data_IF_840856957615
#
_entry.id   IF_840856957615
#
_cell.length_a   1.000
_cell.length_b   1.000
_cell.length_c   1.000
_cell.angle_alpha   90.00
_cell.angle_beta   90.00
_cell.angle_gamma   90.00
#
_symmetry.space_group_name_H-M   'P 1'
#
loop_
_entity.id
_entity.type
_entity.pdbx_description
1 polymer ?
#
# COMPACT_ATOMS: atom_id res chain seq x y z
N UNK A 1 -33.58 28.85 6.78
CA UNK A 1 -31.41 28.95 7.23
C UNK A 1 -31.70 27.15 6.84
N UNK A 2 -30.94 27.35 5.72
CA UNK A 2 -30.53 25.79 5.03
C UNK A 2 -29.59 25.63 5.98
N UNK A 3 -29.79 24.97 6.99
CA UNK A 3 -28.84 24.03 7.85
C UNK A 3 -27.45 23.61 7.36
N UNK A 4 -25.98 24.03 7.40
CA UNK A 4 -24.86 24.36 7.08
C UNK A 4 -24.75 22.31 7.25
N UNK A 5 -24.54 21.96 6.02
CA UNK A 5 -24.41 20.73 5.83
C UNK A 5 -23.15 19.94 7.14
N UNK A 6 -23.66 18.71 7.83
CA UNK A 6 -23.10 17.96 9.15
C UNK A 6 -21.67 18.07 8.46
N UNK A 7 -20.88 18.46 8.97
CA UNK A 7 -19.20 18.13 8.63
C UNK A 7 -19.27 17.06 8.41
N UNK A 8 -18.63 16.46 7.06
CA UNK A 8 -18.27 15.02 6.39
C UNK A 8 -17.75 14.16 7.42
N UNK A 9 -18.22 12.99 7.71
CA UNK A 9 -16.54 12.31 8.90
C UNK A 9 -16.55 10.94 7.87
N UNK A 10 -15.12 11.21 7.69
CA UNK A 10 -14.32 10.12 6.17
C UNK A 10 -13.42 9.19 6.79
N UNK A 11 -14.25 8.25 7.00
CA UNK A 11 -13.47 7.42 7.04
C UNK A 11 -13.62 5.84 6.44
N UNK A 12 -12.83 6.07 4.93
CA UNK A 12 -12.49 5.46 4.17
C UNK A 12 -10.47 5.76 3.75
N UNK A 13 -9.87 6.29 4.57
CA UNK A 13 -8.47 6.50 4.47
C UNK A 13 -7.76 5.43 3.80
N UNK A 14 -8.03 3.50 4.02
CA UNK A 14 -7.55 3.02 3.47
C UNK A 14 -7.83 2.70 1.90
N UNK A 15 -8.73 3.44 1.42
CA UNK A 15 -8.72 4.07 -0.04
C UNK A 15 -7.73 5.18 -0.57
N UNK A 16 -7.45 6.21 0.08
CA UNK A 16 -7.13 6.90 -0.17
C UNK A 16 -7.51 8.17 0.81
N UNK A 17 -6.13 8.54 1.81
CA UNK A 17 -6.03 9.66 2.90
C UNK A 17 -6.44 10.80 2.73
N UNK A 18 -7.84 11.27 3.41
CA UNK A 18 -8.31 12.42 3.15
C UNK A 18 -8.85 13.23 4.98
N UNK A 19 -8.17 14.42 4.89
CA UNK A 19 -7.30 15.65 4.25
C UNK A 19 -6.24 15.21 4.03
N UNK A 20 -5.27 15.73 3.16
CA UNK A 20 -3.87 15.73 3.05
C UNK A 20 -3.20 16.95 4.20
N UNK A 21 -2.17 16.24 4.38
CA UNK A 21 -1.42 17.54 5.39
C UNK A 21 -1.35 18.93 4.66
N UNK A 22 -1.89 20.08 4.77
CA UNK A 22 -1.96 20.92 3.94
C UNK A 22 -0.85 21.45 3.74
N UNK A 23 0.22 21.38 5.01
CA UNK A 23 1.63 22.61 5.02
C UNK A 23 2.01 21.50 3.75
N UNK A 24 2.21 20.14 3.45
CA UNK A 24 2.58 19.43 2.58
C UNK A 24 2.27 19.59 1.10
N UNK A 25 1.28 20.37 1.17
CA UNK A 25 0.71 19.94 -0.37
C UNK A 25 0.83 21.74 -0.79
N UNK A 26 0.47 22.45 0.26
CA UNK A 26 0.95 23.95 -0.04
C UNK A 26 2.70 24.00 -0.39
N UNK A 27 3.11 23.60 0.04
CA UNK A 27 4.43 23.15 0.22
C UNK A 27 5.20 22.70 -1.25
N UNK A 28 4.79 21.62 -1.91
CA UNK A 28 5.26 21.17 -2.85
C UNK A 28 4.73 21.91 -4.29
N UNK A 29 3.38 23.10 -4.06
CA UNK A 29 3.11 23.57 -5.25
C UNK A 29 3.54 24.87 -5.61
N UNK A 30 4.25 24.88 -4.07
CA UNK A 30 5.38 26.55 -3.82
C UNK A 30 6.66 25.87 -4.50
N UNK A 31 7.14 24.53 -4.57
CA UNK A 31 8.25 23.94 -5.02
C UNK A 31 8.88 23.66 -6.34
N UNK A 32 7.25 23.12 -6.73
CA UNK A 32 6.69 22.97 -8.46
C UNK A 32 6.71 24.79 -8.71
N UNK A 33 6.08 25.05 -8.99
CA UNK A 33 6.35 26.83 -9.31
C UNK A 33 7.67 27.07 -9.45
N UNK A 34 8.77 26.80 -8.68
CA UNK A 34 10.09 27.15 -8.55
C UNK A 34 10.59 25.90 -9.61
N UNK A 35 10.99 24.84 -9.46
CA UNK A 35 11.72 24.07 -10.08
C UNK A 35 10.73 23.01 -11.42
N UNK A 36 9.73 23.37 -11.35
CA UNK A 36 8.44 22.22 -12.69
C UNK A 36 9.08 22.26 -13.64
N UNK A 37 10.44 22.18 -14.10
CA UNK A 37 11.09 21.33 -15.31
C UNK A 37 11.12 20.09 -15.36
N UNK A 38 11.35 19.45 -16.36
CA UNK A 38 12.19 18.08 -16.75
C UNK A 38 13.95 18.08 -15.94
N UNK A 39 13.69 17.25 -14.60
CA UNK A 39 14.85 16.96 -13.82
C UNK A 39 15.94 16.06 -15.17
N UNK A 40 17.04 16.52 -15.46
CA UNK A 40 18.52 15.98 -16.01
C UNK A 40 18.17 15.97 -17.56
N UNK A 41 17.22 16.65 -18.03
CA UNK A 41 17.41 16.63 -19.45
C UNK A 41 17.63 18.01 -20.17
N UNK A 42 18.09 18.99 -19.16
CA UNK A 42 18.71 20.31 -19.70
C UNK A 42 19.62 20.93 -19.55
N UNK A 43 20.23 21.05 -20.54
CA UNK A 43 22.24 21.49 -19.78
C UNK A 43 22.18 23.14 -18.90
N UNK A 44 20.94 23.39 -18.41
CA UNK A 44 20.78 24.29 -17.22
C UNK A 44 20.67 24.35 -15.81
N UNK A 45 21.10 25.15 -15.18
CA UNK A 45 21.10 25.14 -13.59
C UNK A 45 20.07 24.48 -12.89
N UNK A 46 18.62 25.04 -13.50
CA UNK A 46 17.15 24.98 -12.83
C UNK A 46 16.75 22.96 -13.19
N UNK A 47 17.35 22.65 -14.36
CA UNK A 47 17.09 21.20 -14.83
C UNK A 47 18.38 20.02 -13.86
N UNK A 48 19.38 20.81 -13.50
CA UNK A 48 20.02 19.90 -12.05
C UNK A 48 19.67 20.33 -11.16
N UNK A 49 19.15 21.12 -11.09
CA UNK A 49 17.98 21.97 -9.37
C UNK A 49 17.08 20.59 -9.13
N UNK A 50 16.35 20.23 -10.28
CA UNK A 50 15.27 19.74 -10.27
C UNK A 50 15.53 18.12 -10.24
N UNK A 51 16.81 17.79 -10.98
CA UNK A 51 17.33 16.49 -10.69
C UNK A 51 17.51 15.65 -9.48
N UNK A 52 18.98 16.88 -9.00
CA UNK A 52 19.09 16.90 -7.73
C UNK A 52 17.57 16.70 -6.58
N UNK A 53 16.99 17.44 -6.52
CA UNK A 53 15.34 17.10 -5.87
C UNK A 53 14.79 15.74 -6.08
N UNK A 54 14.74 15.61 -7.29
CA UNK A 54 14.29 13.85 -7.04
C UNK A 54 15.39 12.90 -6.39
N UNK A 55 17.03 12.80 -6.82
CA UNK A 55 17.93 12.41 -6.08
C UNK A 55 17.56 12.29 -4.47
N UNK A 56 17.46 13.17 -4.10
CA UNK A 56 17.34 13.61 -2.49
C UNK A 56 16.11 12.85 -2.10
N UNK A 57 14.65 13.01 -3.03
CA UNK A 57 13.40 12.25 -2.42
C UNK A 57 13.87 10.72 -2.50
N UNK A 58 14.44 10.41 -3.53
CA UNK A 58 15.12 8.74 -3.19
C UNK A 58 15.71 8.79 -2.32
N UNK A 59 16.60 9.41 -1.80
CA UNK A 59 17.57 9.10 -0.43
C UNK A 59 16.36 8.86 0.28
N UNK A 60 15.72 10.15 0.31
CA UNK A 60 14.44 9.99 1.82
C UNK A 60 13.28 8.61 1.50
N UNK A 61 13.38 8.26 0.38
CA UNK A 61 12.62 7.25 0.54
C UNK A 61 13.27 5.88 1.06
N UNK A 62 14.40 5.64 0.28
CA UNK A 62 15.16 4.90 1.05
C UNK A 62 15.53 4.37 2.02
N UNK A 63 15.98 5.51 3.12
CA UNK A 63 15.94 5.60 4.42
C UNK A 63 14.31 5.57 4.95
N UNK A 64 13.81 6.19 4.65
CA UNK A 64 12.31 5.83 5.44
C UNK A 64 12.03 4.21 5.42
N UNK A 65 12.09 3.89 4.13
CA UNK A 65 12.25 2.18 4.10
C UNK A 65 13.25 1.06 4.39
N UNK A 66 13.86 1.72 5.33
CA UNK A 66 15.22 0.99 5.77
C UNK A 66 16.19 0.68 4.92
N UNK A 67 15.96 1.06 3.60
CA UNK A 67 17.52 0.63 2.55
C UNK A 67 18.46 1.23 2.29
N UNK A 68 19.46 0.76 2.38
CA UNK A 68 20.91 1.05 1.84
C UNK A 68 20.74 1.91 0.25
N UNK A 69 19.90 1.31 -0.54
CA UNK A 69 19.83 1.19 -2.11
C UNK A 69 19.58 2.44 -2.67
N UNK A 70 19.48 4.18 -2.47
CA UNK A 70 18.69 5.09 -2.86
C UNK A 70 18.63 4.78 -4.62
N UNK A 71 19.59 4.65 -5.28
CA UNK A 71 19.31 4.41 -6.71
C UNK A 71 18.44 2.83 -7.05
N UNK A 72 18.31 2.34 -6.51
CA UNK A 72 17.10 1.30 -6.38
C UNK A 72 15.58 1.60 -6.10
N UNK A 73 15.27 2.67 -5.78
CA UNK A 73 14.47 3.64 -5.46
C UNK A 73 13.68 3.51 -6.78
N UNK A 74 12.50 3.08 -7.31
CA UNK A 74 11.70 3.62 -8.45
C UNK A 74 10.61 4.29 -8.05
N UNK A 75 10.11 5.33 -9.04
CA UNK A 75 8.99 5.68 -8.80
C UNK A 75 7.92 5.08 -9.43
N UNK A 76 6.90 5.17 -8.99
CA UNK A 76 5.73 4.66 -10.02
C UNK A 76 4.39 5.14 -9.50
N UNK A 77 3.72 5.05 -10.56
CA UNK A 77 2.14 6.00 -10.62
C UNK A 77 1.40 6.01 -9.41
N UNK A 78 1.56 4.31 -8.98
CA UNK A 78 1.05 3.61 -7.40
C UNK A 78 1.31 2.51 -7.13
N UNK A 79 1.25 1.56 -6.35
CA UNK A 79 1.56 0.37 -5.71
C UNK A 79 1.44 -0.57 -7.06
N UNK A 80 -0.04 -0.56 -7.14
CA UNK A 80 -0.20 -1.61 -8.52
C UNK A 80 0.95 -1.79 -10.07
N UNK A 81 0.98 -0.16 -10.25
CA UNK A 81 1.91 -0.26 -11.43
C UNK A 81 3.47 -0.50 -10.39
N UNK A 82 4.43 -0.50 -9.33
CA UNK A 82 5.32 -1.36 -8.82
C UNK A 82 5.36 -2.65 -8.89
N UNK A 83 4.25 -3.46 -8.34
CA UNK A 83 3.47 -4.78 -8.26
C UNK A 83 3.84 -4.93 -9.64
N UNK A 84 3.08 -4.83 -10.67
CA UNK A 84 3.46 -5.35 -12.08
C UNK A 84 4.58 -4.90 -12.70
N UNK A 85 5.41 -3.53 -12.27
CA UNK A 85 7.17 -4.23 -12.70
C UNK A 85 7.46 -4.94 -12.13
N UNK A 86 7.63 -5.26 -10.68
CA UNK A 86 8.08 -6.46 -10.11
C UNK A 86 7.58 -7.77 -10.92
N UNK A 87 6.20 -8.01 -10.48
CA UNK A 87 6.37 -9.19 -11.39
C UNK A 87 6.49 -9.65 -12.32
N UNK A 88 6.19 -8.91 -13.41
CA UNK A 88 6.51 -8.86 -14.72
C UNK A 88 8.41 -9.50 -15.28
N UNK A 89 9.14 -8.19 -14.24
CA UNK A 89 10.26 -7.84 -14.20
C UNK A 89 11.29 -9.71 -13.99
N UNK A 90 10.62 -9.60 -13.13
CA UNK A 90 11.53 -10.91 -11.94
C UNK A 90 11.22 -12.23 -12.60
N UNK A 91 9.91 -12.51 -13.08
CA UNK A 91 9.66 -14.07 -13.51
C UNK A 91 9.61 -14.80 -15.20
N UNK A 92 9.91 -15.76 -15.26
CA UNK A 92 10.13 -16.08 -16.76
C UNK A 92 8.91 -17.46 -16.56
N UNK A 93 8.74 -17.69 -17.97
CA UNK A 93 8.05 -19.38 -18.27
C UNK A 93 9.07 -20.44 -17.05
N UNK A 94 8.03 -21.11 -16.84
CA UNK A 94 8.07 -22.36 -15.71
C UNK A 94 8.50 -22.08 -14.11
N UNK A 95 8.20 -20.43 -13.97
CA UNK A 95 8.51 -20.04 -12.80
C UNK A 95 7.50 -20.42 -11.88
N UNK A 96 8.06 -20.98 -10.82
CA UNK A 96 6.84 -20.72 -9.57
C UNK A 96 6.59 -19.91 -8.69
N UNK A 97 5.38 -19.21 -7.99
CA UNK A 97 5.22 -18.10 -7.09
C UNK A 97 4.69 -18.54 -5.47
N UNK A 98 4.87 -18.65 -4.62
CA UNK A 98 3.82 -18.20 -3.44
C UNK A 98 3.64 -17.34 -3.16
N UNK A 99 2.17 -16.92 -2.62
CA UNK A 99 1.81 -16.49 -2.34
C UNK A 99 0.23 -15.76 -0.98
N UNK A 100 -0.48 -15.43 -1.13
CA UNK A 100 -1.51 -15.42 0.04
C UNK A 100 -2.69 -15.58 -0.21
N UNK A 101 -3.89 -16.03 0.23
CA UNK A 101 -5.10 -15.59 -0.13
C UNK A 101 -5.58 -14.08 0.50
N UNK A 102 -4.79 -13.48 1.21
CA UNK A 102 -4.95 -11.69 1.63
C UNK A 102 -4.58 -11.11 1.00
N UNK A 103 -4.05 -11.42 -0.77
CA UNK A 103 -3.59 -10.24 -1.53
C UNK A 103 -4.51 -9.60 -2.05
N UNK A 104 -4.40 -8.08 -2.39
CA UNK A 104 -4.99 -7.39 -3.03
C UNK A 104 -4.90 -8.08 -4.27
N UNK A 105 -6.22 -7.16 -5.56
CA UNK A 105 -6.21 -7.64 -6.98
C UNK A 105 -4.64 -7.02 -8.07
N UNK A 106 -4.04 -6.23 -7.17
CA UNK A 106 -3.20 -6.14 -7.56
C UNK A 106 -1.86 -6.77 -7.67
N UNK A 107 -1.95 -7.86 -6.74
CA UNK A 107 -1.04 -9.03 -6.80
C UNK A 107 -1.71 -10.49 -7.95
N UNK A 108 -3.44 -10.58 -6.82
CA UNK A 108 -3.96 -11.89 -7.90
C UNK A 108 -4.06 -11.39 -9.23
N UNK A 109 -4.82 -10.67 -9.77
CA UNK A 109 -4.84 -10.38 -11.20
C UNK A 109 -3.25 -10.88 -12.20
N UNK A 110 -2.19 -10.20 -12.14
CA UNK A 110 -1.08 -9.77 -12.49
C UNK A 110 -0.51 -11.73 -12.37
N UNK A 111 -0.85 -12.37 -11.34
CA UNK A 111 -0.40 -13.57 -11.25
C UNK A 111 -1.54 -14.63 -11.78
N UNK A 112 -2.77 -14.36 -11.86
CA UNK A 112 -3.40 -15.37 -12.67
C UNK A 112 -3.15 -14.95 -14.24
N UNK A 113 -2.91 -13.71 -14.59
CA UNK A 113 -2.72 -13.27 -16.05
C UNK A 113 -1.51 -14.25 -16.68
N UNK A 114 -0.34 -14.00 -15.82
CA UNK A 114 0.79 -14.66 -16.16
C UNK A 114 0.53 -16.20 -16.40
N UNK A 115 -0.25 -16.97 -15.35
CA UNK A 115 -0.83 -17.99 -15.36
C UNK A 115 -1.57 -18.91 -16.41
N UNK A 116 -2.27 -17.27 -17.01
CA UNK A 116 -3.45 -18.23 -18.14
C UNK A 116 -2.56 -17.95 -19.66
N UNK A 117 -1.89 -17.01 -19.34
CA UNK A 117 -0.49 -17.36 -20.43
C UNK A 117 0.32 -18.40 -20.73
N UNK A 118 0.20 -19.64 -19.44
CA UNK A 118 1.26 -20.54 -19.20
C UNK A 118 2.71 -19.95 -19.23
N UNK A 119 3.16 -18.97 -18.40
CA UNK A 119 4.40 -18.52 -17.95
C UNK A 119 4.54 -19.04 -16.64
N UNK A 120 3.57 -18.77 -15.68
CA UNK A 120 3.84 -19.40 -14.19
C UNK A 120 3.00 -20.14 -14.17
N UNK A 121 3.27 -21.12 -12.39
CA UNK A 121 2.31 -21.31 -11.73
C UNK A 121 2.09 -20.62 -10.81
N UNK A 122 1.53 -20.48 -9.65
CA UNK A 122 1.70 -20.08 -8.09
C UNK A 122 0.46 -21.25 -7.61
N UNK A 123 0.66 -20.96 -6.13
CA UNK A 123 -0.09 -21.40 -4.62
C UNK A 123 -0.10 -20.37 -3.94
N UNK A 124 -1.25 -20.79 -3.17
CA UNK A 124 -1.88 -19.39 -1.98
C UNK A 124 -1.94 -20.02 -1.20
N UNK A 125 -1.23 -19.51 0.12
CA UNK A 125 -1.22 -20.03 1.36
C UNK A 125 -2.53 -19.21 1.84
N UNK A 126 -3.24 -20.13 2.60
CA UNK A 126 -4.08 -19.72 3.64
C UNK A 126 -3.83 -18.63 4.80
N UNK A 127 -4.56 -17.84 5.21
CA UNK A 127 -4.75 -17.41 6.59
C UNK A 127 -5.04 -17.63 7.46
N UNK A 128 -5.03 -17.48 8.96
CA UNK A 128 -6.20 -18.47 9.82
C UNK A 128 -7.23 -17.56 10.60
N UNK A 129 -7.99 -18.22 11.53
CA UNK A 129 -9.26 -17.50 11.90
C UNK A 129 -8.96 -16.13 12.16
N UNK A 130 -8.00 -15.45 12.87
CA UNK A 130 -7.70 -14.45 13.25
C UNK A 130 -7.13 -13.16 12.14
N UNK A 131 -6.62 -14.08 10.73
CA UNK A 131 -6.23 -13.10 9.35
C UNK A 131 -4.71 -13.32 9.16
N UNK A 132 -3.81 -13.80 10.17
CA UNK A 132 -2.60 -13.95 9.91
C UNK A 132 -2.19 -15.84 9.33
N UNK A 133 -1.28 -15.50 8.29
CA UNK A 133 -0.27 -15.82 7.21
C UNK A 133 0.60 -16.76 8.32
N UNK A 134 0.82 -18.10 8.40
CA UNK A 134 1.80 -19.05 8.95
C UNK A 134 3.17 -18.56 8.39
N UNK A 135 4.26 -18.49 8.47
CA UNK A 135 5.36 -18.20 7.75
C UNK A 135 5.91 -19.77 7.65
N UNK A 136 5.27 -20.76 8.61
CA UNK A 136 5.93 -22.09 8.25
C UNK A 136 4.91 -22.32 6.96
N UNK A 137 3.70 -22.58 7.15
CA UNK A 137 2.94 -22.57 5.81
C UNK A 137 3.68 -22.25 4.05
N UNK A 138 3.98 -20.69 4.20
CA UNK A 138 5.19 -20.49 3.10
C UNK A 138 6.73 -21.10 2.75
N UNK A 139 7.05 -21.72 3.33
CA UNK A 139 7.98 -22.40 3.37
C UNK A 139 7.37 -23.71 3.17
N UNK A 140 6.99 -24.41 3.35
CA UNK A 140 5.53 -25.77 2.84
C UNK A 140 5.68 -25.52 1.90
N UNK A 141 4.74 -24.46 1.10
CA UNK A 141 4.90 -24.12 0.04
C UNK A 141 6.18 -23.89 -1.39
N UNK A 142 7.22 -23.57 -0.70
CA UNK A 142 8.62 -23.16 -1.45
C UNK A 142 8.50 -24.73 -1.89
N UNK A 143 8.88 -24.84 -3.40
CA UNK A 143 9.48 -25.69 -4.30
C UNK A 143 11.12 -25.38 -4.69
N UNK A 144 11.57 -26.27 -5.70
CA UNK A 144 12.36 -25.93 -6.29
C UNK A 144 12.44 -25.61 -7.49
N UNK A 145 11.23 -25.04 -8.06
CA UNK A 145 11.02 -24.31 -9.37
C UNK A 145 10.77 -22.87 -8.36
N UNK A 146 10.69 -22.34 -7.37
CA UNK A 146 10.20 -21.24 -6.63
C UNK A 146 10.65 -20.20 -7.06
N UNK A 147 10.37 -19.20 -7.71
CA UNK A 147 11.31 -17.84 -7.93
C UNK A 147 11.44 -16.75 -7.21
N UNK A 148 10.18 -16.86 -6.64
CA UNK A 148 9.42 -15.50 -5.84
C UNK A 148 8.35 -15.53 -4.64
N UNK A 149 8.41 -15.62 -3.68
CA UNK A 149 7.22 -15.16 -2.64
C UNK A 149 6.60 -13.98 -2.94
N UNK A 150 5.68 -13.61 -2.69
CA UNK A 150 4.58 -12.24 -2.98
C UNK A 150 3.70 -12.43 -1.34
N UNK A 151 3.46 -11.47 -0.86
CA UNK A 151 3.21 -11.17 0.30
C UNK A 151 2.58 -10.00 0.86
N UNK A 152 1.35 -9.31 1.00
CA UNK A 152 0.96 -7.94 1.35
C UNK A 152 1.36 -7.91 3.06
N UNK A 153 1.66 -6.90 3.39
CA UNK A 153 2.33 -7.06 4.14
C UNK A 153 1.17 -6.95 5.72
N UNK A 154 0.43 -5.74 5.29
CA UNK A 154 -1.11 -5.62 6.09
C UNK A 154 -2.65 -5.50 5.20
N UNK A 155 -3.46 -6.66 5.56
CA UNK A 155 -4.77 -6.59 4.81
C UNK A 155 -5.48 -5.67 5.17
N UNK A 156 -6.10 -5.51 3.64
CA UNK A 156 -6.82 -4.07 3.65
C UNK A 156 -8.22 -4.10 3.69
N UNK A 157 -8.51 -5.69 4.30
CA UNK A 157 -9.87 -6.21 4.87
C UNK A 157 -9.44 -6.12 6.09
N UNK A 158 -9.12 -6.60 6.67
CA UNK A 158 -8.73 -7.26 8.59
C UNK A 158 -7.79 -6.46 8.87
N UNK A 159 -7.11 -5.50 8.58
CA UNK A 159 -6.31 -4.87 8.97
C UNK A 159 -4.79 -5.28 9.51
N UNK A 160 -4.94 -7.05 9.59
CA UNK A 160 -3.99 -7.76 10.24
C UNK A 160 -2.30 -7.22 9.59
N UNK A 161 -1.41 -6.83 10.43
CA UNK A 161 -0.11 -6.99 9.77
C UNK A 161 0.48 -8.32 10.32
N UNK A 162 0.92 -8.37 8.58
CA UNK A 162 1.66 -9.98 8.43
C UNK A 162 2.99 -9.89 8.84
N UNK A 163 3.76 -11.33 9.32
CA UNK A 163 5.28 -11.48 9.90
C UNK A 163 6.15 -11.35 9.09
N UNK A 164 6.15 -10.28 8.18
CA UNK A 164 7.22 -10.20 7.23
C UNK A 164 8.46 -10.18 7.41
N UNK A 165 9.05 -9.80 8.57
CA UNK A 165 10.27 -9.79 9.06
C UNK A 165 10.63 -11.28 9.13
N UNK A 166 9.58 -12.81 9.93
CA UNK A 166 10.22 -13.69 9.83
C UNK A 166 9.67 -14.59 8.60
N UNK A 167 8.96 -14.27 7.34
CA UNK A 167 8.98 -14.67 6.35
C UNK A 167 10.21 -14.41 5.31
N UNK A 168 10.62 -12.84 5.44
CA UNK A 168 11.34 -12.57 4.89
C UNK A 168 13.05 -13.32 5.05
N UNK A 169 13.43 -13.09 6.34
CA UNK A 169 14.21 -14.63 7.23
C UNK A 169 13.99 -15.97 6.32
N UNK A 170 13.48 -16.35 6.20
CA UNK A 170 12.45 -17.94 5.79
C UNK A 170 12.68 -17.76 4.48
N UNK A 171 12.66 -17.18 3.74
CA UNK A 171 12.32 -17.28 2.34
C UNK A 171 14.18 -16.93 1.96
N UNK A 172 14.87 -15.99 2.98
CA UNK A 172 16.14 -16.28 2.48
C UNK A 172 16.91 -17.23 2.98
N UNK A 173 16.87 -17.80 3.72
CA UNK A 173 16.98 -19.09 3.94
C UNK A 173 16.70 -20.36 2.98
N UNK A 174 16.25 -20.27 2.16
CA UNK A 174 15.32 -21.02 0.87
C UNK A 174 16.01 -20.51 -0.27
N UNK A 175 16.74 -19.27 -0.50
CA UNK A 175 17.31 -18.46 -1.16
C UNK A 175 16.27 -18.02 -2.42
N UNK A 176 14.75 -17.53 -2.14
CA UNK A 176 13.89 -17.35 -2.60
C UNK A 176 13.46 -15.54 -1.94
N UNK A 177 13.53 -15.18 -2.93
CA UNK A 177 13.30 -13.48 -3.04
C UNK A 177 11.87 -13.18 -2.41
N UNK A 178 11.90 -11.91 -1.28
CA UNK A 178 10.38 -11.67 -1.07
C UNK A 178 9.89 -10.57 -1.68
N UNK A 179 8.59 -10.17 -2.38
CA UNK A 179 8.41 -8.99 -2.83
C UNK A 179 7.12 -8.66 -1.83
N UNK A 180 7.17 -7.51 -1.31
CA UNK A 180 6.20 -7.24 -0.41
C UNK A 180 5.28 -6.36 -0.98
N UNK A 181 4.00 -6.20 -1.15
CA UNK A 181 2.85 -5.10 -0.99
C UNK A 181 2.71 -4.38 0.28
N UNK A 182 3.03 -3.27 0.94
CA UNK A 182 3.29 -2.22 1.55
C UNK A 182 1.88 -1.57 1.25
N UNK A 183 1.24 -1.51 0.23
CA UNK A 183 0.11 -0.26 -0.16
C UNK A 183 -0.60 0.18 1.24
N UNK A 184 -0.37 -0.72 2.32
CA UNK A 184 -1.39 -0.60 3.61
C UNK A 184 -0.84 0.04 4.67
N UNK A 185 0.37 -0.58 4.51
CA UNK A 185 1.72 -0.15 5.73
C UNK A 185 2.75 0.82 5.68
N UNK A 186 2.76 0.83 4.60
CA UNK A 186 3.64 1.88 3.97
C UNK A 186 3.28 3.71 5.04
N UNK A 187 3.98 4.23 5.70
CA UNK A 187 3.32 5.48 6.37
C UNK A 187 2.41 4.94 7.53
N UNK A 188 1.83 3.90 7.66
CA UNK A 188 1.06 3.62 8.81
C UNK A 188 2.16 2.32 9.89
N UNK A 189 2.69 1.92 9.62
CA UNK A 189 3.96 1.02 10.60
C UNK A 189 5.61 1.35 10.35
N UNK A 190 6.61 0.99 10.75
CA UNK A 190 7.93 1.24 10.71
C UNK A 190 7.94 -0.08 9.53
N UNK A 191 8.93 0.04 8.85
CA UNK A 191 9.38 -1.09 7.59
C UNK A 191 10.89 -1.11 7.79
N UNK A 192 11.49 -2.05 7.74
CA UNK A 192 12.95 -2.09 7.11
C UNK A 192 13.31 -3.30 6.32
N UNK A 193 13.20 -2.76 5.15
CA UNK A 193 13.64 -4.21 3.82
C UNK A 193 14.82 -4.14 3.79
N UNK A 194 16.04 -4.18 4.44
CA UNK A 194 17.26 -4.56 4.41
C UNK A 194 17.38 -5.28 5.73
N UNK A 195 16.93 -4.92 7.14
CA UNK A 195 16.96 -5.79 7.83
C UNK A 195 15.86 -6.66 8.10
N UNK A 196 15.05 -6.85 7.53
CA UNK A 196 13.54 -8.11 6.95
C UNK A 196 13.87 -8.62 5.90
N UNK A 197 15.07 -8.34 5.11
CA UNK A 197 15.68 -9.18 4.30
C UNK A 197 14.69 -9.17 2.71
N UNK A 198 13.78 -8.54 3.04
CA UNK A 198 13.14 -8.12 1.42
C UNK A 198 13.83 -7.90 0.30
N UNK A 199 13.20 -8.25 -0.82
CA UNK A 199 14.15 -8.43 -2.32
C UNK A 199 13.42 -6.97 -2.82
N UNK A 200 12.12 -6.81 -2.89
CA UNK A 200 11.49 -5.98 -3.26
C UNK A 200 10.54 -5.35 -2.62
N UNK A 201 10.11 -4.07 -2.30
CA UNK A 201 8.91 -3.56 -1.52
C UNK A 201 7.87 -2.69 -2.33
N UNK A 202 6.63 -2.97 -2.69
CA UNK A 202 5.63 -1.94 -3.07
C UNK A 202 4.97 -1.13 -2.42
N UNK A 203 5.01 0.38 -2.74
CA UNK A 203 4.33 1.40 -1.78
C UNK A 203 3.41 1.96 -2.73
N UNK A 204 2.50 2.72 -2.73
CA UNK A 204 1.36 3.87 -2.74
C UNK A 204 1.82 5.16 -1.74
N UNK A 205 1.80 6.23 -2.46
CA UNK A 205 1.86 7.25 -1.78
C UNK A 205 0.93 8.18 -1.06
N UNK A 206 -0.53 7.67 -1.79
CA UNK A 206 -1.80 8.88 -1.28
C UNK A 206 -2.36 7.87 -0.10
N UNK A 207 -2.03 6.72 0.13
CA UNK A 207 -2.80 6.32 1.70
C UNK A 207 -1.96 6.81 2.67
N UNK A 208 -1.26 6.34 3.80
CA UNK A 208 -0.67 6.38 5.00
C UNK A 208 0.72 6.85 4.37
N UNK A 209 0.87 7.30 3.39
CA UNK A 209 2.66 7.97 3.18
C UNK A 209 1.92 9.20 2.78
N UNK A 210 0.26 9.96 2.94
CA UNK A 210 0.10 11.07 3.07
C UNK A 210 0.17 11.76 1.65
N UNK A 211 0.83 11.29 0.65
CA UNK A 211 1.23 12.18 -0.27
C UNK A 211 0.07 12.24 -1.58
N UNK A 212 0.17 13.42 -2.39
CA UNK A 212 -1.20 12.79 -3.42
C UNK A 212 -0.53 11.79 -4.16
N UNK A 213 -2.24 11.75 -4.94
CA UNK A 213 -2.86 10.41 -5.35
C UNK A 213 -1.47 10.75 -7.16
N UNK A 214 -1.00 9.56 -7.80
CA UNK A 214 -0.05 9.53 -9.34
C UNK A 214 1.39 9.07 -8.33
N UNK A 215 1.60 9.14 -7.20
CA UNK A 215 2.64 8.66 -7.23
C UNK A 215 3.00 7.55 -6.15
N UNK A 216 3.88 6.47 -6.05
CA UNK A 216 4.01 5.10 -5.23
C UNK A 216 5.65 5.33 -5.56
N UNK A 217 6.27 4.00 -5.35
CA UNK A 217 7.25 3.60 -6.18
C UNK A 217 7.49 1.86 -5.47
N UNK A 218 8.59 1.35 -6.11
CA UNK A 218 9.28 0.21 -5.65
C UNK A 218 10.73 0.07 -5.15
N UNK A 219 11.06 -0.74 -3.65
CA UNK A 219 12.59 -0.13 -3.99
C UNK A 219 12.39 -1.94 -3.56
N UNK A 220 14.07 -1.88 -4.18
CA UNK A 220 14.93 -2.69 -4.66
C UNK A 220 15.69 -3.38 -3.81
N UNK A 221 16.13 -4.21 -3.01
CA UNK A 221 17.58 -4.69 -2.80
C UNK A 221 18.65 -4.54 -3.60
N UNK A 222 19.59 -4.68 -3.24
CA UNK A 222 20.43 -4.98 -4.25
C UNK A 222 20.86 -6.34 -4.32
N UNK A 223 20.18 -6.94 -3.70
CA UNK A 223 20.41 -8.54 -4.44
C UNK A 223 19.68 -8.65 -5.65
N UNK A 224 18.63 -8.04 -5.51
CA UNK A 224 17.91 -8.21 -7.16
C UNK A 224 18.93 -7.70 -8.52
N UNK A 225 19.72 -8.41 -8.80
CA UNK A 225 19.76 -8.08 -10.04
C UNK A 225 19.40 -8.20 -11.11
N UNK A 226 18.82 -9.19 -11.55
CA UNK A 226 18.31 -9.63 -12.89
C UNK A 226 17.02 -9.11 -12.87
N UNK A 227 16.16 -8.27 -13.19
CA UNK A 227 14.47 -7.84 -13.39
C UNK A 227 14.65 -6.13 -14.61
N UNK A 228 14.12 -7.76 -15.67
CA UNK A 228 13.79 -6.86 -17.11
C UNK A 228 12.62 -5.51 -16.76
N UNK A 229 12.97 -4.65 -17.67
CA UNK A 229 11.78 -3.27 -17.93
C UNK A 229 10.72 -4.09 -18.32
N UNK A 230 9.59 -3.55 -17.89
CA UNK A 230 8.28 -3.60 -18.46
C UNK A 230 7.70 -2.96 -19.51
N UNK A 231 8.47 -1.70 -19.70
CA UNK A 231 8.24 -0.33 -20.21
C UNK A 231 9.35 -0.05 -20.52
N UNK A 232 9.44 0.32 -22.38
CA UNK A 232 10.38 1.05 -22.59
C UNK A 232 10.69 2.61 -23.15
N UNK A 233 11.11 3.05 -23.65
CA UNK A 233 10.74 4.59 -24.03
C UNK A 233 12.21 5.63 -23.44
N UNK A 234 11.57 6.83 -23.35
CA UNK A 234 13.36 7.71 -23.14
C UNK A 234 12.83 7.53 -22.09
N UNK A 235 14.69 7.87 -21.44
CA UNK A 235 15.12 7.93 -20.13
C UNK A 235 15.23 9.13 -19.74
N UNK A 236 16.20 9.89 -20.81
CA UNK A 236 16.76 10.86 -20.30
C UNK A 236 18.54 10.49 -20.91
N UNK A 237 19.03 9.20 -20.86
CA UNK A 237 20.16 8.75 -21.10
C UNK A 237 20.11 7.84 -22.16
N UNK A 238 21.68 8.16 -22.60
CA UNK A 238 22.20 7.43 -24.14
C UNK A 238 21.02 7.54 -25.08
N UNK A 239 20.49 8.69 -25.63
CA UNK A 239 19.91 9.14 -26.41
C UNK A 239 19.95 8.32 -27.84
N UNK A 240 21.04 8.11 -28.20
CA UNK A 240 21.18 7.94 -29.64
C UNK A 240 21.15 6.26 -29.52
N UNK A 241 21.00 5.30 -28.34
CA UNK A 241 21.22 3.92 -28.21
C UNK A 241 19.75 3.34 -28.80
N UNK A 242 19.50 2.92 -29.37
CA UNK A 242 18.15 1.99 -29.81
C UNK A 242 18.04 0.76 -28.34
N UNK A 243 19.10 0.74 -27.64
CA UNK A 243 19.05 -0.33 -26.68
C UNK A 243 18.80 0.61 -25.14
N UNK A 244 17.82 -0.25 -24.64
CA UNK A 244 17.07 0.24 -23.16
C UNK A 244 18.40 0.28 -22.23
N UNK A 245 18.42 1.53 -21.45
CA UNK A 245 19.63 1.07 -20.48
C UNK A 245 19.55 0.26 -19.30
N UNK A 246 20.46 -0.07 -18.92
CA UNK A 246 20.39 -1.58 -17.60
C UNK A 246 20.55 -0.69 -16.60
N UNK A 247 20.88 1.13 -16.31
CA UNK A 247 21.34 1.62 -15.22
C UNK A 247 20.19 1.78 -14.81
N UNK A 248 20.32 1.68 -13.01
CA UNK A 248 19.23 1.66 -12.17
C UNK A 248 19.26 3.54 -11.64
N UNK A 249 18.35 4.07 -11.57
CA UNK A 249 16.98 3.68 -11.36
C UNK A 249 16.17 3.73 -12.96
N UNK A 250 16.84 4.33 -13.95
CA UNK A 250 16.55 4.30 -15.36
C UNK A 250 15.88 3.43 -15.98
N UNK A 251 16.54 2.07 -16.14
CA UNK A 251 16.03 0.81 -16.13
C UNK A 251 14.96 0.42 -16.10
N UNK A 252 13.86 0.84 -14.83
CA UNK A 252 12.27 0.74 -14.86
C UNK A 252 11.99 1.89 -14.57
N UNK A 253 12.56 3.16 -15.22
CA UNK A 253 11.65 4.47 -15.35
C UNK A 253 11.70 4.82 -17.07
N UNK A 254 10.79 4.84 -17.73
CA UNK A 254 10.41 5.10 -18.79
C UNK A 254 9.67 6.02 -18.97
N UNK A 255 10.08 7.43 -19.41
CA UNK A 255 9.07 8.40 -19.68
C UNK A 255 9.62 9.72 -18.96
N UNK A 256 9.03 10.43 -18.85
CA UNK A 256 9.16 11.94 -17.97
C UNK A 256 8.50 11.43 -16.48
N UNK A 257 9.20 11.58 -15.75
CA UNK A 257 9.19 11.89 -14.29
C UNK A 257 7.62 12.29 -14.02
N UNK A 258 7.04 12.37 -12.95
CA UNK A 258 5.55 12.79 -12.00
C UNK A 258 6.81 13.75 -11.37
N UNK A 259 7.38 14.62 -11.45
CA UNK A 259 7.84 15.78 -10.38
C UNK A 259 6.80 16.27 -9.76
N UNK A 260 5.88 16.76 -9.92
CA UNK A 260 5.12 17.11 -8.85
C UNK A 260 4.35 16.26 -7.81
N UNK A 261 4.15 15.00 -8.12
CA UNK A 261 3.90 13.89 -7.49
C UNK A 261 5.00 13.18 -6.42
N UNK A 262 6.48 13.51 -6.69
CA UNK A 262 7.68 13.11 -6.30
C UNK A 262 8.08 14.57 -5.33
N UNK A 263 7.58 15.89 -5.60
CA UNK A 263 8.01 16.91 -4.52
C UNK A 263 6.73 16.75 -3.51
N UNK A 264 5.65 16.12 -3.67
CA UNK A 264 4.76 15.92 -2.39
C UNK A 264 4.43 14.37 -1.67
N UNK A 265 5.75 13.68 -2.76
CA UNK A 265 5.88 12.47 -1.68
C UNK A 265 7.09 12.99 -0.78
N UNK A 266 7.95 13.84 -1.60
CA UNK A 266 9.19 14.25 0.12
C UNK A 266 8.69 15.53 1.24
N UNK A 267 7.58 16.02 0.83
CA UNK A 267 6.91 16.66 1.57
C UNK A 267 6.56 15.90 2.78
N UNK A 268 5.28 14.87 2.17
CA UNK A 268 4.70 13.75 3.19
C UNK A 268 5.69 13.20 3.92
N UNK A 269 6.76 12.54 3.65
CA UNK A 269 7.64 12.08 4.24
C UNK A 269 8.75 12.57 5.46
N UNK A 270 8.41 14.14 5.09
CA UNK A 270 8.51 14.95 6.15
C UNK A 270 8.21 14.96 7.47
N UNK A 271 6.60 15.25 6.91
CA UNK A 271 5.70 15.19 7.50
C UNK A 271 5.50 14.54 8.47
N UNK A 272 5.68 13.23 7.97
CA UNK A 272 5.80 11.81 9.03
C UNK A 272 7.09 11.69 9.71
N UNK A 273 8.27 12.18 9.22
CA UNK A 273 9.28 12.12 9.99
C UNK A 273 9.28 13.19 11.28
N UNK A 274 8.73 14.38 11.02
CA UNK A 274 8.31 15.28 12.28
C UNK A 274 7.51 14.58 13.27
N UNK A 275 6.24 13.67 12.55
CA UNK A 275 5.25 13.77 13.39
C UNK A 275 4.94 12.19 14.36
N UNK A 276 6.50 11.53 13.60
CA UNK A 276 6.68 10.16 14.06
C UNK A 276 5.26 9.86 13.60
N UNK A 277 5.92 8.04 13.10
CA UNK A 277 5.20 7.16 12.36
C UNK A 277 4.34 6.38 13.65
N UNK A 278 4.75 6.25 14.59
CA UNK A 278 4.78 5.33 15.78
C UNK A 278 3.50 5.86 16.03
N UNK A 279 3.95 7.57 16.73
CA UNK A 279 3.13 8.30 17.08
C UNK A 279 1.37 8.93 16.40
N UNK A 280 1.75 8.51 15.18
CA UNK A 280 0.65 8.70 14.12
C UNK A 280 -0.42 7.63 13.92
N UNK A 281 0.57 5.96 14.01
CA UNK A 281 -0.10 5.22 14.03
C UNK A 281 -0.76 4.64 15.51
N UNK A 282 0.04 4.86 17.12
CA UNK A 282 -0.58 4.90 18.12
C UNK A 282 -2.17 5.55 18.64
N UNK A 283 -1.89 6.64 17.87
CA UNK A 283 -3.38 7.78 18.14
C UNK A 283 -4.05 6.98 17.08
N UNK A 284 -4.28 6.24 15.41
CA UNK A 284 -4.87 6.18 14.81
C UNK A 284 -5.70 5.30 15.70
N UNK A 285 -4.77 3.87 16.52
CA UNK A 285 -4.99 2.47 16.65
C UNK A 285 -5.94 2.66 18.11
N UNK A 286 -5.47 3.97 19.15
CA UNK A 286 -6.34 4.31 19.96
C UNK A 286 -7.77 4.24 20.07
N UNK A 287 -8.50 5.42 18.41
CA UNK A 287 -9.29 5.57 17.87
C UNK A 287 -10.46 4.35 17.31
N UNK A 288 -9.42 3.56 16.40
CA UNK A 288 -9.94 1.92 15.84
C UNK A 288 -10.28 0.78 17.56
N UNK A 289 -9.77 0.86 18.12
CA UNK A 289 -9.90 0.38 19.11
C UNK A 289 -11.24 0.81 19.91
N UNK A 290 -11.33 1.92 19.99
CA UNK A 290 -12.67 2.89 20.62
C UNK A 290 -13.51 1.82 19.79
N UNK A 291 -13.69 2.36 17.88
CA UNK A 291 -14.72 1.93 17.63
C UNK A 291 -14.48 0.23 17.63
N UNK A 292 -14.15 -0.54 17.31
CA UNK A 292 -14.45 -2.24 17.50
C UNK A 292 -14.70 -2.48 19.03
N UNK A 293 -14.77 -1.41 20.28
CA UNK A 293 -15.30 -1.77 21.49
C UNK A 293 -16.29 -1.35 21.29
N UNK A 294 -16.84 -0.52 20.77
CA UNK A 294 -18.22 0.18 20.69
C UNK A 294 -18.98 -1.11 19.96
N UNK A 295 -18.78 -1.18 18.96
CA UNK A 295 -19.08 -1.82 17.93
C UNK A 295 -19.72 -3.58 18.39
N UNK A 296 -18.29 -3.85 18.98
CA UNK A 296 -18.75 -5.26 19.86
C UNK A 296 -19.77 -5.35 21.04
N UNK A 297 -20.30 -4.56 21.28
CA UNK A 297 -21.39 -4.19 22.41
C UNK A 297 -22.93 -4.43 21.54
N UNK A 298 -22.62 -4.42 20.46
CA UNK A 298 -23.94 -4.29 19.33
C UNK A 298 -24.32 -6.12 19.27
N UNK A 299 -25.12 -7.06 19.46
CA UNK A 299 -25.07 -8.34 18.93
C UNK A 299 -25.99 -8.69 17.54
N UNK A 300 -26.34 -7.55 17.18
CA UNK A 300 -26.23 -7.73 15.42
C UNK A 300 -25.30 -7.31 14.53
N UNK A 301 -24.04 -6.98 15.31
CA UNK A 301 -22.88 -6.95 14.42
C UNK A 301 -22.19 -8.19 14.12
N UNK A 302 -21.10 -8.25 13.11
CA UNK A 302 -20.29 -9.32 12.79
C UNK A 302 -19.09 -8.68 12.28
N UNK A 303 -17.84 -8.68 13.45
CA UNK A 303 -16.65 -8.09 13.21
C UNK A 303 -15.90 -9.02 12.54
N UNK A 304 -15.00 -8.74 11.59
CA UNK A 304 -13.58 -9.62 10.82
C UNK A 304 -12.35 -8.29 11.32
N UNK A 305 -11.97 -8.83 12.30
CA UNK A 305 -10.74 -8.29 12.68
C UNK A 305 -10.36 -9.59 14.09
N UNK A 306 -8.61 -9.21 14.22
CA UNK A 306 -8.21 -10.09 14.76
C UNK A 306 -8.89 -9.80 16.99
N UNK A 307 -8.61 -10.17 17.35
CA UNK A 307 -9.01 -10.13 19.44
C UNK A 307 -8.30 -8.81 19.20
N UNK A 308 -6.52 -9.09 19.29
CA UNK A 308 -5.96 -8.50 19.60
C UNK A 308 -5.23 -7.46 18.77
N UNK A 309 -5.10 -6.41 18.55
CA UNK A 309 -4.62 -5.10 17.39
C UNK A 309 -3.53 -4.67 17.30
N UNK A 310 -2.70 -5.72 18.32
CA UNK A 310 -1.22 -5.55 18.65
C UNK A 310 -0.55 -4.75 16.99
N UNK A 311 -0.60 -6.13 16.52
CA UNK A 311 -0.67 -6.53 14.84
C UNK A 311 -1.12 -5.96 14.08
N UNK A 312 -1.58 -4.81 14.07
CA UNK A 312 -2.90 -4.25 13.01
C UNK A 312 -2.47 -2.95 12.61
N UNK A 313 -3.53 -2.42 11.51
CA UNK A 313 -3.28 -1.33 11.19
C UNK A 313 -4.44 -0.39 11.40
N UNK A 314 -4.82 0.88 11.40
CA UNK A 314 -6.21 1.64 11.97
C UNK A 314 -7.38 1.07 11.02
N UNK A 315 -7.63 -0.22 10.18
CA UNK A 315 -9.35 -0.26 9.87
C UNK A 315 -9.71 -1.67 10.75
N UNK A 316 -11.35 -1.39 10.39
CA UNK A 316 -12.08 -2.09 10.69
C UNK A 316 -13.26 -2.69 10.05
N UNK A 317 -13.69 -4.12 9.50
CA UNK A 317 -14.80 -4.40 8.74
C UNK A 317 -15.38 -5.04 9.55
N UNK A 318 -16.67 -4.94 9.23
CA UNK A 318 -18.54 -5.56 9.84
C UNK A 318 -19.42 -5.44 8.70
N UNK A 319 -19.67 -6.61 9.43
CA UNK A 319 -21.24 -6.56 8.55
C UNK A 319 -22.59 -6.30 9.64
N UNK A 320 -24.00 -5.68 9.52
CA UNK A 320 -25.06 -5.77 10.01
C UNK A 320 -25.58 -7.22 9.30
N UNK A 321 -26.19 -7.62 10.83
CA UNK A 321 -26.90 -9.29 10.23
C UNK A 321 -28.30 -9.13 9.67
N UNK A 322 -28.36 -9.69 8.66
CA UNK A 322 -29.41 -9.37 7.65
C UNK A 322 -29.50 -8.35 6.60
N UNK A 323 -28.32 -7.04 6.75
CA UNK A 323 -28.73 -6.40 5.93
C UNK A 323 -27.53 -6.28 4.86
N UNK A 324 -27.55 -5.57 3.74
CA UNK A 324 -27.07 -5.82 2.31
C UNK A 324 -26.03 -4.80 2.92
N UNK A 325 -24.09 -5.00 2.74
CA UNK A 325 -23.03 -3.69 3.20
C UNK A 325 -23.30 -2.90 2.16
N UNK A 326 -23.76 -2.78 1.00
CA UNK A 326 -24.01 -1.37 0.40
C UNK A 326 -24.91 -0.55 0.99
N UNK A 327 -26.18 -1.49 1.29
CA UNK A 327 -27.28 -0.60 2.02
C UNK A 327 -26.92 0.61 3.38
N UNK A 328 -26.04 -0.27 4.43
CA UNK A 328 -25.56 0.02 5.95
C UNK A 328 -24.62 1.61 5.06
N UNK A 329 -23.83 1.09 3.96
CA UNK A 329 -23.25 2.44 3.45
C UNK A 329 -23.90 3.65 2.85
N UNK A 330 -24.84 3.50 2.17
CA UNK A 330 -25.53 4.22 1.63
C UNK A 330 -26.93 4.88 2.94
N UNK A 331 -27.06 3.94 3.74
CA UNK A 331 -27.75 4.93 5.41
C UNK A 331 -26.43 5.66 5.36
N UNK A 332 -25.49 5.30 6.57
CA UNK A 332 -24.20 6.12 6.35
C UNK A 332 -23.75 7.49 6.15
N UNK A 333 -23.80 7.36 4.94
CA UNK A 333 -23.49 8.59 4.11
C UNK A 333 -25.01 9.32 4.03
N UNK A 334 -26.30 8.82 3.52
CA UNK A 334 -27.17 9.94 3.41
C UNK A 334 -27.48 10.37 4.49
N UNK A 335 -27.92 9.94 5.74
CA UNK A 335 -28.27 10.15 7.16
C UNK A 335 -27.28 10.39 8.01
N UNK A 336 -26.13 10.00 7.92
CA UNK A 336 -24.91 10.44 8.89
C UNK A 336 -24.06 11.06 8.08
N UNK A 337 -24.03 11.51 6.57
CA UNK A 337 -22.90 12.06 6.48
C UNK A 337 -21.53 11.32 6.77
N UNK A 338 -21.16 9.96 7.01
CA UNK A 338 -20.32 9.44 7.00
C UNK A 338 -20.02 8.47 6.23
N UNK A 339 -19.02 8.60 5.26
CA UNK A 339 -18.10 7.70 4.15
C UNK A 339 -17.16 6.95 4.89
N UNK A 340 -17.50 5.63 3.83
CA UNK A 340 -16.85 4.09 4.70
C UNK A 340 -16.74 3.52 2.71
N UNK A 341 -16.25 2.62 2.95
CA UNK A 341 -16.44 1.50 1.78
C UNK A 341 -17.03 0.67 2.28
N UNK A 342 -17.54 -0.13 1.30
CA UNK A 342 -18.43 -1.22 1.16
C UNK A 342 -18.08 -2.04 0.16
N UNK A 343 -18.65 -3.71 -0.10
CA UNK A 343 -17.89 -4.59 -0.74
C UNK A 343 -16.75 -5.57 -0.70
N UNK A 344 -16.00 -5.57 -1.91
CA UNK A 344 -15.34 -6.61 -1.40
C UNK A 344 -13.68 -6.11 -1.39
N UNK A 345 -13.64 -4.56 -1.35
CA UNK A 345 -12.74 -4.36 -1.36
C UNK A 345 -11.18 -4.80 -2.08
N UNK A 346 -11.40 -4.61 -3.38
CA UNK A 346 -10.45 -5.46 -4.09
C UNK A 346 -9.96 -6.66 -3.86
N UNK A 347 -9.91 -7.34 -2.59
CA UNK A 347 -9.52 -8.52 -2.27
C UNK A 347 -10.69 -10.01 -1.91
N UNK A 348 -10.98 -10.28 -3.18
CA UNK A 348 -12.17 -11.18 -2.99
C UNK A 348 -11.63 -12.46 -2.17
N UNK A 349 -10.49 -13.56 -2.20
CA UNK A 349 -10.14 -14.85 -1.91
C UNK A 349 -10.38 -14.15 -0.10
N UNK A 350 -9.97 -12.85 0.54
CA UNK A 350 -10.57 -13.00 1.89
C UNK A 350 -11.89 -13.03 2.60
N UNK A 351 -13.13 -12.10 1.35
CA UNK A 351 -13.94 -12.31 1.67
C UNK A 351 -14.84 -14.00 0.83
N UNK A 352 -14.24 -15.04 0.02
CA UNK A 352 -14.57 -16.10 0.05
C UNK A 352 -14.36 -17.08 1.64
N UNK A 353 -13.01 -16.70 1.99
CA UNK A 353 -12.46 -17.22 3.46
C UNK A 353 -13.80 -16.82 4.37
N UNK A 354 -13.58 -15.40 4.64
CA UNK A 354 -14.64 -14.97 5.47
C UNK A 354 -15.93 -15.78 5.45
N UNK A 355 -16.57 -16.27 4.15
CA UNK A 355 -17.90 -16.15 3.95
C UNK A 355 -18.96 -15.35 3.79
N UNK A 356 -18.63 -14.17 3.26
CA UNK A 356 -18.69 -12.22 3.13
C UNK A 356 -18.82 -12.12 1.90
N UNK A 357 -18.30 -13.22 0.49
CA UNK A 357 -18.51 -13.18 -0.89
C UNK A 357 -20.31 -13.61 -1.16
N UNK A 358 -20.46 -13.00 -2.47
CA UNK A 358 -20.00 -11.72 -3.21
C UNK A 358 -20.26 -10.49 -2.79
N UNK A 359 -20.97 -10.10 -1.32
CA UNK A 359 -21.71 -9.25 -0.90
C UNK A 359 -20.50 -8.16 -0.39
N UNK A 360 -19.41 -8.67 0.35
CA UNK A 360 -18.70 -8.25 1.16
C UNK A 360 -18.73 -7.62 2.46
N UNK A 361 -18.32 -6.22 2.50
CA UNK A 361 -18.66 -5.76 4.00
C UNK A 361 -18.62 -4.40 4.29
N UNK A 362 -18.64 -3.71 5.06
CA UNK A 362 -18.63 -2.48 5.25
C UNK A 362 -17.28 -2.57 6.07
N UNK A 363 -16.26 -1.45 5.37
CA UNK A 363 -15.21 -1.39 6.17
C UNK A 363 -14.68 0.52 6.29
N UNK A 364 -14.38 0.77 8.05
CA UNK A 364 -14.20 1.76 8.45
C UNK A 364 -12.37 2.17 8.70
N UNK A 365 -12.14 2.92 7.96
CA UNK A 365 -10.52 3.20 7.95
C UNK A 365 -10.26 4.92 8.23
N UNK A 366 -9.33 4.42 9.73
CA UNK A 366 -8.88 6.12 10.24
C UNK A 366 -7.99 6.63 9.84
N UNK A 367 -8.01 7.51 9.38
CA UNK A 367 -6.42 8.41 9.24
C UNK A 367 -6.04 9.50 10.10
N UNK A 368 -4.83 10.02 9.98
CA UNK A 368 -4.06 11.47 11.35
C UNK A 368 -5.29 12.35 11.66
N UNK A 369 -6.28 12.67 10.78
CA UNK A 369 -7.08 13.95 11.01
C UNK A 369 -8.26 13.38 11.30
N UNK A 370 -8.48 12.20 11.67
CA UNK A 370 -9.71 11.85 12.72
C UNK A 370 -9.81 11.84 14.35
N UNK A 371 -11.17 12.26 14.41
CA UNK A 371 -11.21 12.55 15.93
C UNK A 371 -12.26 11.45 16.68
N UNK A 372 -11.75 11.50 18.58
CA UNK A 372 -12.67 10.61 19.01
C UNK A 372 -14.38 10.81 18.77
N UNK A 373 -14.26 12.13 18.50
CA UNK A 373 -16.03 12.70 18.17
C UNK A 373 -16.62 12.19 16.70
N UNK A 374 -15.35 11.80 15.49
CA UNK A 374 -16.02 10.96 14.52
C UNK A 374 -16.28 9.34 14.90
N UNK A 375 -15.38 8.74 15.53
CA UNK A 375 -15.84 7.51 16.32
C UNK A 375 -16.94 7.94 16.97
N UNK A 376 -17.54 8.23 17.92
CA UNK A 376 -18.71 8.47 18.33
C UNK A 376 -20.06 8.70 17.52
N UNK A 377 -20.22 9.56 16.34
CA UNK A 377 -20.77 9.90 15.60
C UNK A 377 -21.27 8.29 14.92
N UNK A 378 -19.84 7.57 14.02
CA UNK A 378 -20.17 6.68 13.72
C UNK A 378 -20.91 5.10 14.55
N UNK A 379 -20.15 5.12 15.83
CA UNK A 379 -21.27 4.08 16.73
C UNK A 379 -22.45 4.92 16.76
N UNK A 380 -23.01 5.88 17.26
CA UNK A 380 -24.09 6.14 16.84
C UNK A 380 -25.15 5.85 15.96
N UNK A 381 -24.33 6.00 15.06
CA UNK A 381 -25.01 5.55 13.43
C UNK A 381 -25.33 4.19 13.35
N UNK A 382 -24.48 3.46 13.57
CA UNK A 382 -24.47 2.09 13.65
C UNK A 382 -25.24 1.04 15.05
N UNK A 383 -25.31 2.06 16.01
CA UNK A 383 -26.57 1.83 16.40
C UNK A 383 -28.04 2.26 15.74
N UNK A 384 -28.67 2.88 15.56
CA UNK A 384 -29.40 3.45 14.96
C UNK A 384 -29.85 2.48 13.46
N UNK A 385 -28.76 1.72 12.93
CA UNK A 385 -29.10 0.74 12.28
C UNK A 385 -29.12 -0.34 12.58
#
# INVERSE_FOLDING_TARGET
MRDMPARLVYLDNAATTFPKPSSSLEKAIETYRRIGVSPGRGGYDLAAEAEEFVRETRRKTARFFGSSAPDRVIFTGNATDALNIALQGLLRPDDHVVSTRLEHNSVLRPLHHLRQKGIIEYDLVPFDGKGFVDPEDIVAAIRHDTKLVVVTHASNVLGTIQPVREIGRRCAEHGVPLLVDAAQSAGAVPIDVDGWQVAALAFTGHKSVLAPTGIGGLVLSRQVEDIEPSRFGGTGIDSASPVHTRDFPHRLEAGTLNLLGIIGLSGSLDYLEEAGIEAVNAREMELVTKLRDGLSLSTGIDLYCAEDLSDHVALLTANVRGMDPHDVGAILDGDFNIAVRTGVHCAPLVHESLGTSPGGSVRFSIGPFNTGSDIDLALKAMKEI
#
